data_IF_914245643790
#
_entry.id   IF_914245643790
#
_cell.length_a   1.000
_cell.length_b   1.000
_cell.length_c   1.000
_cell.angle_alpha   90.00
_cell.angle_beta   90.00
_cell.angle_gamma   90.00
#
_symmetry.space_group_name_H-M   'P 1'
#
loop_
_entity.id
_entity.type
_entity.pdbx_description
1 polymer ?
#
# COMPACT_ATOMS: atom_id res chain seq x y z
N UNK A 1 -3.44 -10.16 -9.00
CA UNK A 1 -2.80 -9.43 -8.11
C UNK A 1 -2.17 -8.03 -9.26
N UNK A 2 -2.02 -8.55 -10.62
CA UNK A 2 -1.44 -7.51 -11.49
C UNK A 2 -1.98 -6.42 -10.90
N UNK A 3 -3.37 -6.12 -11.16
CA UNK A 3 -4.01 -4.50 -10.77
C UNK A 3 -3.21 -3.79 -9.50
N UNK A 4 -3.45 -4.68 -8.46
CA UNK A 4 -2.96 -4.36 -7.22
C UNK A 4 -1.52 -3.79 -7.10
N UNK A 5 -0.54 -4.64 -8.00
CA UNK A 5 0.72 -4.23 -7.94
C UNK A 5 0.92 -2.74 -8.86
N UNK A 6 0.01 -2.70 -9.60
CA UNK A 6 -0.32 -1.33 -10.38
C UNK A 6 -0.08 -0.25 -9.35
N UNK A 7 -1.23 -0.54 -8.99
CA UNK A 7 -1.71 0.94 -8.00
C UNK A 7 -1.09 1.06 -7.29
N UNK A 8 -0.24 0.18 -6.26
CA UNK A 8 1.07 0.38 -5.35
C UNK A 8 2.27 0.73 -6.21
N UNK A 9 1.96 0.46 -7.12
CA UNK A 9 3.78 1.21 -8.11
C UNK A 9 3.33 2.67 -8.22
N UNK A 10 2.05 3.06 -8.54
CA UNK A 10 1.89 4.40 -9.16
C UNK A 10 1.91 5.03 -7.74
N UNK A 11 1.03 4.54 -6.58
CA UNK A 11 1.19 5.66 -5.33
C UNK A 11 2.59 5.32 -4.61
N UNK A 12 3.31 4.69 -4.79
CA UNK A 12 4.71 4.69 -4.18
C UNK A 12 5.78 5.26 -5.36
N UNK A 13 5.48 5.52 -6.15
CA UNK A 13 6.52 6.32 -7.09
C UNK A 13 6.39 7.79 -7.44
N UNK A 14 4.85 8.27 -6.51
CA UNK A 14 4.58 9.58 -6.04
C UNK A 14 4.00 10.34 -7.65
N UNK A 15 4.24 9.41 -9.27
CA UNK A 15 3.80 9.81 -10.17
C UNK A 15 2.43 10.86 -10.00
N UNK A 16 1.37 10.22 -9.07
CA UNK A 16 -0.13 10.46 -9.28
C UNK A 16 -0.40 11.24 -7.92
N UNK A 17 0.46 12.28 -7.32
CA UNK A 17 0.27 12.85 -5.81
C UNK A 17 -1.08 13.53 -5.77
N UNK A 18 -1.57 14.19 -6.83
CA UNK A 18 -2.63 15.05 -7.14
C UNK A 18 -4.34 13.63 -7.15
N UNK A 19 -3.89 12.52 -7.41
CA UNK A 19 -4.67 11.54 -7.13
C UNK A 19 -4.99 10.01 -6.17
N UNK A 20 -3.80 10.90 -5.75
CA UNK A 20 -3.61 10.00 -3.70
C UNK A 20 -4.71 9.03 -3.32
N UNK A 21 -5.12 9.86 -2.83
CA UNK A 21 -6.83 9.62 -2.21
C UNK A 21 -7.48 9.21 -3.62
N UNK A 22 -7.84 9.50 -4.36
CA UNK A 22 -8.69 8.13 -5.37
C UNK A 22 -8.38 7.28 -5.34
N UNK A 23 -6.83 6.46 -5.65
CA UNK A 23 -5.96 5.67 -6.01
C UNK A 23 -6.21 5.00 -5.02
N UNK A 24 -6.18 5.59 -3.57
CA UNK A 24 -6.09 4.27 -2.38
C UNK A 24 -7.61 4.42 -2.01
N UNK A 25 -8.94 4.78 -2.68
CA UNK A 25 -9.94 4.44 -2.38
C UNK A 25 -10.18 3.66 -3.65
N UNK A 26 -9.67 3.70 -4.28
CA UNK A 26 -9.80 2.49 -5.43
C UNK A 26 -9.38 1.02 -5.09
N UNK A 27 -7.69 1.71 -5.01
CA UNK A 27 -7.31 0.66 -3.72
C UNK A 27 -8.06 -0.43 -2.82
N UNK A 28 -8.12 0.42 -2.26
CA UNK A 28 -9.37 -0.39 -1.04
C UNK A 28 -10.19 -0.98 -2.09
N UNK A 29 -11.22 -0.55 -2.11
CA UNK A 29 -12.69 -1.57 -2.67
C UNK A 29 -11.75 -3.14 -3.72
N UNK A 30 -10.62 -2.91 -4.46
CA UNK A 30 -9.91 -4.08 -5.09
C UNK A 30 -9.53 -5.00 -3.88
N UNK A 31 -9.18 -4.51 -2.78
CA UNK A 31 -8.68 -5.15 -2.15
C UNK A 31 -9.77 -5.86 -1.00
N UNK A 32 -10.78 -5.31 -0.44
CA UNK A 32 -11.84 -5.76 0.28
C UNK A 32 -12.60 -6.95 -0.28
N UNK A 33 -12.33 -7.36 -1.92
CA UNK A 33 -12.47 -8.77 -2.47
C UNK A 33 -12.31 -9.85 -1.75
N UNK A 34 -10.59 -9.34 -1.08
CA UNK A 34 -9.98 -10.61 -0.21
C UNK A 34 -8.96 -10.06 0.23
N UNK A 35 -9.33 -8.83 1.59
CA UNK A 35 -8.18 -8.09 2.15
C UNK A 35 -6.72 -9.12 2.65
N UNK A 36 -7.29 -10.23 3.19
CA UNK A 36 -6.33 -11.12 3.69
C UNK A 36 -5.32 -11.06 2.75
N UNK A 37 -6.06 -11.71 1.75
CA UNK A 37 -4.78 -11.63 0.52
C UNK A 37 -3.83 -10.60 0.48
N UNK A 38 -4.36 -9.98 0.72
CA UNK A 38 -4.12 -8.34 0.11
C UNK A 38 -2.54 -8.49 1.28
N UNK A 39 -3.14 -8.45 2.46
CA UNK A 39 -1.94 -8.36 3.27
C UNK A 39 -0.62 -9.18 3.82
N UNK A 40 -1.09 -10.74 3.36
CA UNK A 40 -0.61 -11.63 4.08
C UNK A 40 0.08 -12.38 2.60
N UNK A 41 0.09 -11.75 1.38
CA UNK A 41 0.40 -11.73 0.21
C UNK A 41 0.96 -10.94 -0.91
N UNK A 42 -0.26 -9.61 -1.25
CA UNK A 42 -0.12 -8.66 -1.94
C UNK A 42 1.28 -8.22 -1.76
N UNK A 43 0.69 -7.56 -0.16
CA UNK A 43 1.88 -6.25 0.22
C UNK A 43 3.45 -6.69 0.81
N UNK A 44 3.58 -8.34 1.15
CA UNK A 44 4.91 -8.79 1.13
C UNK A 44 5.67 -8.75 -0.28
N UNK A 45 4.79 -9.09 -1.53
CA UNK A 45 5.15 -9.22 -2.36
C UNK A 45 5.92 -8.23 -3.05
N UNK A 46 4.91 -7.12 -3.31
CA UNK A 46 5.52 -6.01 -3.99
C UNK A 46 5.88 -5.39 -2.80
N UNK A 47 6.41 -5.15 -1.87
CA UNK A 47 7.57 -4.53 -1.00
C UNK A 47 9.12 -5.94 -0.97
N UNK A 48 8.88 -7.01 -1.42
CA UNK A 48 10.16 -7.62 -1.16
C UNK A 48 11.05 -7.70 0.39
N UNK A 49 11.86 -8.08 0.06
CA UNK A 49 12.88 -8.74 1.36
C UNK A 49 13.45 -7.10 1.58
N UNK A 50 13.57 -5.90 1.08
CA UNK A 50 14.14 -5.04 1.61
C UNK A 50 13.44 -3.77 2.39
N UNK A 51 12.52 -4.01 2.60
CA UNK A 51 10.96 -3.17 3.00
C UNK A 51 9.87 -3.68 4.01
N UNK A 52 10.13 -4.53 4.35
CA UNK A 52 9.72 -5.70 5.37
C UNK A 52 9.36 -4.64 6.61
N UNK A 53 10.14 -3.32 7.29
CA UNK A 53 10.06 -2.07 8.19
C UNK A 53 8.89 -1.22 7.72
N UNK A 54 8.04 -1.13 6.28
CA UNK A 54 8.21 -0.51 5.69
C UNK A 54 5.98 -0.91 6.25
N UNK A 55 5.76 -2.58 6.57
CA UNK A 55 4.62 -2.92 6.71
C UNK A 55 4.43 -2.85 8.12
N UNK A 56 4.98 -2.18 8.87
CA UNK A 56 4.78 -2.07 10.28
C UNK A 56 3.65 -1.41 10.85
N UNK A 57 3.26 -0.48 9.43
CA UNK A 57 2.24 0.90 9.76
C UNK A 57 0.64 -0.09 9.57
N UNK A 58 0.41 -0.96 9.13
CA UNK A 58 -0.48 -1.74 8.81
C UNK A 58 -0.95 -2.52 10.47
N UNK A 59 -2.08 -2.11 10.96
CA UNK A 59 -2.39 -2.47 11.81
C UNK A 59 -3.44 -4.21 11.65
N UNK A 60 -3.77 -4.00 10.59
CA UNK A 60 -5.02 -5.08 9.78
C UNK A 60 -5.91 -4.60 10.00
N UNK A 61 -6.83 -3.68 10.30
CA UNK A 61 -8.29 -3.46 10.21
C UNK A 61 -8.48 -3.25 9.04
N UNK A 62 -9.63 -3.38 8.79
CA UNK A 62 -10.53 -3.59 7.23
C UNK A 62 -11.38 -2.49 6.83
N UNK A 63 -11.57 -1.74 7.62
CA UNK A 63 -12.10 -0.59 7.47
C UNK A 63 -11.36 1.00 6.94
N UNK A 64 -12.66 1.27 5.58
CA UNK A 64 -11.30 1.90 4.86
C UNK A 64 -11.03 3.31 5.62
N UNK A 65 -11.88 4.37 6.08
CA UNK A 65 -11.10 5.11 6.96
C UNK A 65 -9.77 4.78 7.40
N UNK A 66 -9.70 3.93 8.00
CA UNK A 66 -7.97 3.44 8.75
C UNK A 66 -7.54 3.08 7.74
N UNK A 67 -8.15 1.84 6.49
CA UNK A 67 -7.23 1.76 5.90
C UNK A 67 -6.42 2.43 5.05
N UNK A 68 -6.89 3.43 4.54
CA UNK A 68 -7.14 4.72 3.69
C UNK A 68 -5.28 5.03 4.54
N UNK A 69 -6.15 5.92 5.73
CA UNK A 69 -4.67 6.31 6.61
C UNK A 69 -3.38 5.76 6.72
N UNK A 70 -3.61 4.72 7.02
CA UNK A 70 -2.49 3.41 6.69
C UNK A 70 -1.32 3.49 5.64
N UNK A 71 -2.58 3.67 4.44
CA UNK A 71 -1.78 3.89 3.38
C UNK A 71 -0.90 4.77 3.13
N UNK A 72 -1.40 6.31 3.85
CA UNK A 72 -0.40 7.33 3.89
C UNK A 72 0.69 6.75 3.88
N UNK A 73 0.57 6.18 5.81
CA UNK A 73 2.00 6.00 6.74
C UNK A 73 2.97 4.93 5.69
N UNK A 74 2.44 3.85 5.02
CA UNK A 74 2.85 3.08 4.05
C UNK A 74 3.47 3.64 2.73
N UNK A 75 3.16 4.73 2.48
CA UNK A 75 3.92 5.31 1.52
C UNK A 75 5.10 6.52 1.90
N UNK A 76 5.06 6.40 3.18
CA UNK A 76 6.17 8.10 3.90
C UNK A 76 6.97 7.01 4.00
N UNK A 77 6.71 5.56 4.50
CA UNK A 77 7.97 4.55 5.42
C UNK A 77 8.22 3.71 3.94
N UNK A 78 7.49 3.51 2.84
CA UNK A 78 8.25 2.62 1.74
C UNK A 78 8.95 3.94 1.36
N UNK A 79 8.83 5.03 0.83
CA UNK A 79 9.61 5.92 0.20
C UNK A 79 10.89 6.57 1.18
N UNK A 80 10.97 6.56 2.16
CA UNK A 80 11.89 6.54 3.44
C UNK A 80 13.03 5.10 3.61
N UNK A 81 12.33 4.13 3.48
CA UNK A 81 12.85 2.76 3.06
C UNK A 81 14.05 2.72 2.29
N UNK A 82 13.29 2.84 1.10
CA UNK A 82 14.31 2.70 -0.22
C UNK A 82 14.94 3.98 -0.74
N UNK A 83 14.82 4.96 -0.33
CA UNK A 83 15.50 5.95 -0.54
C UNK A 83 17.16 5.76 0.29
N UNK A 84 16.93 4.97 0.99
CA UNK A 84 18.44 4.52 2.13
C UNK A 84 18.74 3.43 1.34
N UNK A 85 18.40 2.49 0.44
CA UNK A 85 19.05 1.79 -0.22
C UNK A 85 20.07 2.30 -1.82
#
# INVERSE_FOLDING_TARGET
MAYLHTLLTLLTRGRVGLLQEELGLLLYHIADVDMPSFFHECLPQFVGDGGADSLRCWTGQVDEPTFVKELGYFLIDFRVGHARQ
#
